data_IF_048499026697
#
_entry.id   IF_048499026697
#
_cell.length_a   1.000
_cell.length_b   1.000
_cell.length_c   1.000
_cell.angle_alpha   90.00
_cell.angle_beta   90.00
_cell.angle_gamma   90.00
#
_symmetry.space_group_name_H-M   'P 1'
#
loop_
_entity.id
_entity.type
_entity.pdbx_description
1 polymer ?
#
# COMPACT_ATOMS: atom_id res chain seq x y z
N UNK A 1 7.52 6.75 20.16
CA UNK A 1 9.21 6.57 20.31
C UNK A 1 9.40 5.54 19.32
N UNK A 2 9.92 5.80 18.04
CA UNK A 2 10.11 4.41 17.16
C UNK A 2 11.68 3.98 16.86
N UNK A 3 12.35 3.30 16.27
CA UNK A 3 13.87 3.09 16.18
C UNK A 3 14.34 4.05 15.78
N UNK A 4 15.86 4.43 15.81
CA UNK A 4 16.43 5.46 15.23
C UNK A 4 16.45 5.80 14.05
N UNK A 5 16.15 4.49 12.83
CA UNK A 5 16.32 4.31 11.83
C UNK A 5 15.09 4.19 11.16
N UNK A 6 13.86 5.00 11.71
CA UNK A 6 12.73 5.46 11.27
C UNK A 6 12.55 7.27 11.51
N UNK A 7 12.91 7.58 12.77
CA UNK A 7 12.73 8.60 13.20
C UNK A 7 13.97 9.52 12.81
N UNK A 8 15.07 9.24 11.85
CA UNK A 8 16.04 9.80 11.24
C UNK A 8 16.15 9.61 9.93
N UNK A 9 15.30 8.99 8.97
CA UNK A 9 15.50 8.42 8.06
C UNK A 9 15.48 8.89 6.65
N UNK A 10 15.04 10.50 7.19
CA UNK A 10 14.67 11.49 5.97
C UNK A 10 16.44 11.73 5.12
N UNK A 11 17.27 11.63 6.43
CA UNK A 11 18.76 12.45 5.50
C UNK A 11 19.00 11.13 4.68
N UNK A 12 18.80 9.63 4.94
CA UNK A 12 18.85 8.44 3.88
C UNK A 12 18.53 8.52 2.69
N UNK A 13 16.93 8.68 2.88
CA UNK A 13 15.76 8.78 1.53
C UNK A 13 16.12 9.86 1.05
N UNK A 14 16.42 11.15 1.20
CA UNK A 14 16.58 11.91 0.68
C UNK A 14 17.88 11.94 -0.45
N UNK A 15 18.91 10.94 0.35
CA UNK A 15 20.46 10.36 -0.35
C UNK A 15 20.07 9.60 -2.01
N UNK A 16 18.95 8.91 -1.44
CA UNK A 16 18.41 7.56 -2.02
C UNK A 16 17.55 8.08 -3.18
N UNK A 17 16.94 9.53 -3.41
CA UNK A 17 15.99 9.97 -4.56
C UNK A 17 17.16 10.67 -5.28
N UNK A 18 18.45 11.20 -4.82
CA UNK A 18 19.59 11.93 -4.99
C UNK A 18 20.01 11.09 -6.28
N UNK A 19 20.14 10.08 -5.60
CA UNK A 19 21.03 9.12 -6.44
C UNK A 19 20.41 8.24 -7.58
N UNK A 20 19.42 8.14 -7.51
CA UNK A 20 18.53 7.17 -8.35
C UNK A 20 18.09 8.54 -9.53
N UNK A 21 17.91 10.02 -9.41
CA UNK A 21 17.29 10.74 -10.18
C UNK A 21 18.51 11.00 -10.67
N UNK A 22 20.11 11.42 -10.45
CA UNK A 22 21.02 11.51 -10.86
C UNK A 22 21.39 10.36 -12.02
N UNK A 23 20.87 9.08 -11.77
CA UNK A 23 21.18 8.27 -12.70
C UNK A 23 20.27 8.03 -13.87
N UNK A 24 18.98 8.84 -13.67
CA UNK A 24 18.16 9.23 -14.63
C UNK A 24 18.35 10.15 -15.71
N UNK A 25 18.99 11.22 -15.13
CA UNK A 25 19.77 12.56 -15.40
C UNK A 25 20.41 12.13 -16.16
N UNK A 26 21.47 11.44 -16.11
CA UNK A 26 22.91 10.86 -16.66
C UNK A 26 22.21 10.13 -17.98
N UNK A 27 21.76 9.25 -17.96
CA UNK A 27 20.36 8.49 -19.14
C UNK A 27 20.52 9.51 -20.33
N UNK A 28 18.94 10.33 -19.40
CA UNK A 28 18.69 11.74 -20.36
C UNK A 28 19.75 12.58 -21.48
N UNK A 29 20.92 13.07 -20.64
CA UNK A 29 22.02 13.79 -20.85
C UNK A 29 22.75 12.40 -22.12
N UNK A 30 22.85 11.39 -22.07
CA UNK A 30 23.21 10.31 -22.94
C UNK A 30 22.41 10.54 -24.53
N UNK A 31 21.24 10.48 -24.01
CA UNK A 31 20.33 10.11 -25.20
C UNK A 31 20.19 11.41 -25.78
N UNK A 32 20.59 12.11 -25.26
CA UNK A 32 20.64 13.89 -26.38
C UNK A 32 19.01 14.65 -25.70
N UNK A 33 18.67 14.15 -24.58
CA UNK A 33 17.19 14.94 -23.98
C UNK A 33 17.48 16.19 -23.58
N UNK A 34 18.58 15.99 -22.60
CA UNK A 34 19.65 17.06 -21.75
C UNK A 34 20.85 17.70 -22.41
N UNK A 35 20.22 18.76 -23.08
CA UNK A 35 21.52 19.44 -24.11
C UNK A 35 22.61 19.64 -23.16
N UNK A 36 23.27 19.66 -22.23
CA UNK A 36 24.52 20.05 -21.17
C UNK A 36 24.34 19.84 -19.79
N UNK A 37 25.55 19.48 -19.01
CA UNK A 37 25.56 18.70 -17.77
C UNK A 37 25.28 20.13 -17.02
N UNK A 38 25.18 21.79 -17.67
CA UNK A 38 25.16 22.90 -16.89
C UNK A 38 23.19 22.87 -16.57
N UNK A 39 22.60 22.22 -18.08
CA UNK A 39 20.91 22.34 -17.67
C UNK A 39 20.90 20.85 -16.89
N UNK A 40 21.20 20.17 -16.92
CA UNK A 40 20.92 18.82 -15.56
C UNK A 40 21.43 19.41 -14.70
N UNK A 41 22.03 19.90 -13.78
CA UNK A 41 22.62 20.12 -12.74
C UNK A 41 21.36 21.62 -12.30
N UNK A 42 20.77 22.48 -12.57
CA UNK A 42 19.58 23.24 -13.14
C UNK A 42 18.18 22.93 -12.57
N UNK A 43 18.48 21.66 -13.46
CA UNK A 43 16.73 20.55 -13.58
C UNK A 43 16.84 20.27 -11.97
N UNK A 44 17.89 19.49 -11.25
CA UNK A 44 18.39 18.66 -10.19
C UNK A 44 18.25 19.81 -8.62
N UNK A 45 18.37 20.91 -9.12
CA UNK A 45 18.62 22.00 -8.08
C UNK A 45 17.01 22.26 -8.36
N UNK A 46 16.59 22.72 -9.26
CA UNK A 46 14.84 22.82 -9.24
C UNK A 46 13.79 21.82 -8.32
N UNK A 47 14.10 20.68 -8.17
CA UNK A 47 13.00 19.44 -7.96
C UNK A 47 13.30 19.76 -6.45
N UNK A 48 14.79 19.87 -6.07
CA UNK A 48 14.82 19.47 -4.21
C UNK A 48 13.49 20.01 -3.41
N UNK A 49 12.48 21.00 -3.92
CA UNK A 49 11.56 20.77 -3.16
C UNK A 49 10.51 19.93 -3.31
N UNK A 50 10.57 19.12 -4.04
CA UNK A 50 9.21 18.03 -4.63
C UNK A 50 10.42 16.77 -3.85
N UNK A 51 11.53 16.70 -3.97
CA UNK A 51 12.17 15.27 -3.37
C UNK A 51 11.96 15.44 -1.92
N UNK A 52 12.02 16.90 -1.41
CA UNK A 52 11.83 17.11 0.49
C UNK A 52 10.46 16.42 0.78
N UNK A 53 9.40 16.95 0.00
CA UNK A 53 8.03 16.55 -0.41
C UNK A 53 7.79 15.17 0.04
N UNK A 54 8.40 14.33 -1.10
CA UNK A 54 8.18 13.27 -1.12
C UNK A 54 8.78 12.08 0.03
N UNK A 55 10.21 13.19 0.39
CA UNK A 55 10.58 12.45 1.40
C UNK A 55 9.88 12.20 2.36
N UNK A 56 9.03 13.66 2.95
CA UNK A 56 8.17 13.92 4.18
C UNK A 56 6.51 12.84 4.04
N UNK A 57 6.44 12.76 2.63
CA UNK A 57 5.50 11.72 2.33
C UNK A 57 5.62 10.50 2.99
N UNK A 58 6.56 9.68 2.32
CA UNK A 58 7.22 8.54 3.14
C UNK A 58 7.31 8.08 4.29
N UNK A 59 7.95 9.41 4.96
CA UNK A 59 8.18 9.32 6.50
C UNK A 59 7.08 9.38 7.23
N UNK A 60 5.95 9.71 6.99
CA UNK A 60 4.85 10.03 7.39
C UNK A 60 3.84 8.52 7.12
N UNK A 61 3.94 8.34 5.97
CA UNK A 61 3.24 7.35 5.86
C UNK A 61 3.99 5.80 6.50
N UNK A 62 5.44 5.40 7.01
CA UNK A 62 5.94 4.70 7.71
C UNK A 62 5.75 5.07 8.82
N UNK A 63 5.30 5.91 9.58
CA UNK A 63 5.03 6.03 11.15
C UNK A 63 3.64 5.99 11.47
N UNK A 64 2.74 6.03 10.21
CA UNK A 64 1.53 5.58 10.42
C UNK A 64 1.11 4.27 10.53
N UNK A 65 2.29 3.45 9.61
CA UNK A 65 2.09 2.08 9.28
C UNK A 65 2.42 1.82 10.72
N UNK A 66 3.64 2.07 11.65
CA UNK A 66 3.61 1.09 12.55
C UNK A 66 2.74 1.82 13.80
N UNK A 67 1.60 3.05 13.59
CA UNK A 67 0.44 2.93 14.70
C UNK A 67 -0.95 2.24 14.47
N UNK A 68 -0.52 1.70 12.84
CA UNK A 68 -1.67 0.89 12.61
C UNK A 68 -1.20 -0.68 12.98
N UNK A 69 -0.19 -1.02 13.04
CA UNK A 69 0.88 -2.06 13.07
C UNK A 69 0.19 -2.71 14.60
N UNK A 70 0.81 -1.47 15.74
CA UNK A 70 0.56 -1.37 16.70
C UNK A 70 -0.61 -1.92 17.65
N UNK A 71 -2.29 -1.57 16.74
CA UNK A 71 -3.61 -1.88 16.63
C UNK A 71 -3.91 -3.18 16.27
N UNK A 72 -3.20 -4.03 14.94
CA UNK A 72 -3.09 -5.15 14.54
C UNK A 72 -2.43 -6.17 15.41
N UNK A 73 -0.97 -5.26 15.83
CA UNK A 73 -0.32 -6.90 16.91
C UNK A 73 -0.91 -6.97 18.23
N UNK A 74 -1.94 -5.77 18.57
CA UNK A 74 -2.57 -6.23 19.68
C UNK A 74 -3.88 -7.06 19.48
N UNK A 75 -4.33 -7.41 18.43
CA UNK A 75 -5.32 -8.58 18.31
C UNK A 75 -4.85 -9.84 17.79
N UNK A 76 -3.70 -10.14 16.71
CA UNK A 76 -3.05 -10.83 16.55
C UNK A 76 -1.82 -10.69 16.86
N UNK A 77 -1.06 -11.74 17.92
CA UNK A 77 0.41 -11.51 18.24
C UNK A 77 0.86 -12.36 17.22
N UNK A 78 0.38 -13.62 16.98
CA UNK A 78 0.96 -14.99 16.09
C UNK A 78 1.33 -14.51 15.01
N UNK A 79 0.13 -13.37 14.01
CA UNK A 79 1.19 -13.08 12.90
C UNK A 79 2.08 -12.65 12.81
N UNK A 80 2.48 -11.70 13.94
CA UNK A 80 4.04 -11.15 14.12
C UNK A 80 4.94 -11.75 14.21
N UNK A 81 4.90 -12.81 15.18
CA UNK A 81 5.68 -13.98 15.43
C UNK A 81 6.17 -14.88 14.28
N UNK A 82 4.77 -15.08 13.68
CA UNK A 82 5.06 -15.77 12.40
C UNK A 82 6.19 -15.54 11.57
N UNK A 83 5.98 -13.69 10.85
CA UNK A 83 6.40 -13.14 10.12
C UNK A 83 8.33 -12.98 10.79
N UNK A 84 8.17 -12.95 12.48
CA UNK A 84 9.71 -12.81 12.58
C UNK A 84 10.70 -14.43 12.23
N UNK A 85 9.41 -15.26 12.14
CA UNK A 85 10.47 -16.75 12.17
C UNK A 85 10.44 -16.66 10.92
N UNK A 86 9.63 -16.32 10.24
CA UNK A 86 9.97 -16.88 8.52
C UNK A 86 11.33 -15.40 8.38
N UNK A 87 11.36 -14.65 8.81
CA UNK A 87 12.15 -13.75 8.37
C UNK A 87 13.72 -13.89 8.66
N UNK A 88 13.40 -15.14 10.02
CA UNK A 88 15.12 -15.79 10.36
C UNK A 88 14.78 -16.98 9.32
N UNK A 89 14.12 -17.19 8.70
CA UNK A 89 14.37 -18.39 8.36
C UNK A 89 14.72 -18.67 7.12
N UNK A 90 14.37 -17.41 6.26
CA UNK A 90 15.39 -16.90 4.75
C UNK A 90 16.23 -15.94 4.86
N UNK A 91 17.41 -16.27 6.22
CA UNK A 91 18.18 -15.62 6.41
C UNK A 91 18.17 -13.83 6.51
N UNK A 92 17.06 -12.91 6.77
CA UNK A 92 17.11 -11.60 6.75
C UNK A 92 16.91 -11.57 7.97
N UNK A 93 16.67 -11.64 8.96
CA UNK A 93 16.72 -11.44 10.34
C UNK A 93 17.19 -11.96 11.49
N UNK A 94 18.40 -10.98 11.72
CA UNK A 94 19.02 -11.65 13.25
C UNK A 94 18.80 -11.42 14.19
N UNK A 95 17.53 -12.16 14.79
CA UNK A 95 17.38 -11.46 15.92
C UNK A 95 18.00 -10.64 17.13
N UNK A 96 19.07 -11.47 17.62
CA UNK A 96 20.32 -11.45 18.49
C UNK A 96 20.21 -9.64 18.38
N UNK A 97 21.39 -9.63 17.10
CA UNK A 97 21.82 -8.48 16.73
C UNK A 97 20.49 -6.81 16.53
N UNK A 98 19.32 -7.18 16.12
CA UNK A 98 18.52 -6.48 16.23
C UNK A 98 17.43 -6.65 17.72
N UNK A 99 18.17 -7.10 18.42
CA UNK A 99 17.60 -6.96 20.27
C UNK A 99 15.68 -7.37 19.76
N UNK A 100 15.38 -8.24 18.96
CA UNK A 100 13.84 -8.65 18.57
C UNK A 100 13.69 -9.54 20.19
N UNK A 101 13.11 -9.37 20.55
CA UNK A 101 12.25 -10.23 22.19
C UNK A 101 11.78 -11.65 21.33
N UNK A 102 11.71 -12.64 22.09
CA UNK A 102 11.20 -13.61 21.70
C UNK A 102 9.72 -13.35 22.39
N UNK A 103 9.00 -14.55 21.52
CA UNK A 103 7.40 -14.33 21.89
C UNK A 103 7.27 -14.66 23.45
N UNK A 104 7.78 -15.60 24.36
CA UNK A 104 7.84 -15.80 25.54
C UNK A 104 7.95 -14.69 26.23
N UNK A 105 9.19 -13.81 25.93
CA UNK A 105 9.22 -12.64 26.80
C UNK A 105 8.21 -11.53 26.28
N UNK A 106 7.82 -11.54 25.46
CA UNK A 106 6.52 -10.30 24.91
C UNK A 106 5.17 -10.71 25.68
N UNK A 107 5.14 -12.21 25.90
CA UNK A 107 3.50 -12.35 26.72
C UNK A 107 3.91 -12.34 28.11
N UNK A 108 5.37 -12.31 28.46
CA UNK A 108 5.82 -12.32 30.14
C UNK A 108 5.58 -10.50 30.48
N UNK A 109 4.82 -9.78 29.32
CA UNK A 109 5.09 -8.40 30.14
C UNK A 109 3.77 -7.94 30.63
N UNK A 110 3.74 -7.14 31.72
CA UNK A 110 2.24 -6.54 31.80
C UNK A 110 0.64 -6.55 30.67
N UNK A 111 1.89 -5.81 29.82
CA UNK A 111 0.54 -6.14 28.52
C UNK A 111 1.41 -7.06 27.54
N UNK A 112 1.06 -8.17 27.22
CA UNK A 112 1.01 -8.87 26.72
C UNK A 112 1.27 -8.01 24.75
N UNK A 113 2.19 -6.74 24.58
CA UNK A 113 2.11 -6.70 23.27
C UNK A 113 3.76 -6.11 22.61
N UNK A 114 3.54 -6.05 21.05
CA UNK A 114 4.91 -5.94 20.94
C UNK A 114 5.27 -4.02 20.81
N UNK A 115 6.40 -3.78 21.03
CA UNK A 115 6.41 -1.95 20.76
C UNK A 115 6.40 -1.24 19.43
N UNK A 116 6.51 -0.18 19.67
CA UNK A 116 6.76 0.62 18.28
C UNK A 116 8.17 0.26 17.70
N UNK A 117 8.99 0.16 18.43
CA UNK A 117 10.96 0.19 17.90
C UNK A 117 10.66 -1.22 17.72
N UNK A 118 9.81 -2.70 18.31
CA UNK A 118 9.75 -4.14 17.73
C UNK A 118 9.44 -4.05 16.57
N UNK A 119 8.30 -3.31 16.51
CA UNK A 119 7.61 -3.13 14.98
C UNK A 119 8.31 -2.69 13.52
N UNK A 120 9.09 -1.45 14.01
CA UNK A 120 9.39 -0.81 13.29
C UNK A 120 10.77 -2.16 12.57
N UNK A 121 11.73 -2.76 13.37
CA UNK A 121 12.17 -3.69 12.91
C UNK A 121 11.53 -4.64 12.07
N UNK A 122 10.37 -5.41 12.35
CA UNK A 122 9.98 -6.51 11.39
C UNK A 122 9.25 -5.62 10.51
N UNK A 123 8.62 -4.29 10.32
CA UNK A 123 8.69 -3.84 8.99
C UNK A 123 9.55 -3.45 7.89
N UNK A 124 10.63 -3.16 8.67
CA UNK A 124 12.20 -3.10 7.84
C UNK A 124 12.12 -4.04 6.81
N UNK A 125 12.21 -5.52 7.71
CA UNK A 125 12.66 -6.95 7.57
C UNK A 125 11.33 -7.06 6.38
N UNK A 126 10.06 -7.13 6.53
CA UNK A 126 9.39 -7.13 5.79
C UNK A 126 9.03 -6.83 4.13
N UNK A 127 9.75 -5.18 4.41
CA UNK A 127 9.97 -4.56 2.83
C UNK A 127 11.04 -5.48 2.19
N UNK A 128 12.32 -5.36 3.06
CA UNK A 128 13.47 -6.48 2.01
C UNK A 128 13.13 -7.63 1.62
N UNK A 129 12.39 -8.55 2.28
CA UNK A 129 12.09 -9.28 1.99
C UNK A 129 10.81 -9.49 0.46
N UNK A 130 9.70 -8.26 0.80
CA UNK A 130 9.11 -8.64 -0.47
C UNK A 130 9.60 -8.31 -1.64
N UNK A 131 10.27 -6.82 -1.00
CA UNK A 131 11.56 -6.13 -2.26
C UNK A 131 12.15 -7.15 -3.14
N UNK A 132 12.76 -8.68 -2.28
CA UNK A 132 13.82 -9.29 -2.93
C UNK A 132 12.91 -10.50 -4.18
N UNK A 133 11.78 -10.70 -3.30
CA UNK A 133 10.90 -11.46 -4.10
C UNK A 133 10.16 -10.99 -5.13
N UNK A 134 9.54 -9.32 -5.45
CA UNK A 134 9.28 -8.96 -6.56
C UNK A 134 10.43 -8.53 -7.33
N UNK A 135 11.75 -8.51 -6.89
CA UNK A 135 12.96 -8.43 -7.87
C UNK A 135 12.91 -10.07 -9.02
N UNK A 136 12.57 -10.83 -7.96
CA UNK A 136 12.97 -12.70 -8.34
C UNK A 136 11.43 -12.53 -9.29
N UNK A 137 10.85 -11.77 -9.76
CA UNK A 137 9.66 -12.33 -10.68
C UNK A 137 9.36 -11.03 -11.25
N UNK A 138 8.36 -10.94 -12.36
CA UNK A 138 8.00 -10.44 -12.94
C UNK A 138 6.94 -9.10 -13.09
N UNK A 139 6.89 -9.31 -12.42
CA UNK A 139 5.84 -7.79 -11.70
C UNK A 139 6.24 -6.55 -12.16
N UNK A 140 7.62 -6.15 -11.65
CA UNK A 140 7.95 -5.17 -11.65
C UNK A 140 7.88 -4.54 -13.08
N UNK A 141 7.84 -5.29 -13.82
CA UNK A 141 7.65 -5.27 -15.49
C UNK A 141 6.53 -5.49 -16.07
N UNK A 142 5.46 -5.57 -15.39
CA UNK A 142 3.91 -5.48 -15.66
C UNK A 142 4.07 -4.05 -16.54
N UNK A 143 3.48 -3.86 -16.90
CA UNK A 143 2.71 -2.69 -17.54
C UNK A 143 1.92 -2.06 -16.65
N UNK A 144 1.10 -2.91 -16.07
CA UNK A 144 0.50 -1.91 -14.32
C UNK A 144 1.09 -1.39 -13.69
N UNK A 145 2.72 -1.62 -13.58
CA UNK A 145 2.60 -1.21 -12.52
C UNK A 145 3.90 0.07 -13.10
N UNK A 146 3.88 0.54 -14.25
CA UNK A 146 4.77 1.44 -14.54
C UNK A 146 4.73 2.75 -13.95
N UNK A 147 2.89 2.91 -13.44
CA UNK A 147 2.60 3.96 -12.60
C UNK A 147 3.43 4.57 -11.34
N UNK A 148 3.64 3.44 -10.73
CA UNK A 148 4.99 3.37 -9.78
C UNK A 148 5.99 3.74 -9.88
N UNK A 149 6.52 3.46 -11.25
CA UNK A 149 7.95 4.79 -11.43
C UNK A 149 7.76 6.19 -11.53
N UNK A 150 6.43 6.02 -12.47
CA UNK A 150 6.22 7.54 -12.76
C UNK A 150 5.77 8.49 -11.75
N UNK A 151 5.63 7.99 -10.69
CA UNK A 151 5.24 8.30 -9.73
C UNK A 151 6.05 8.12 -8.77
N UNK A 152 7.20 7.93 -8.52
CA UNK A 152 8.23 8.21 -7.83
C UNK A 152 8.99 9.17 -8.29
N UNK A 153 9.10 9.76 -9.14
CA UNK A 153 9.90 10.75 -9.87
C UNK A 153 9.42 12.12 -9.69
N UNK A 154 9.85 13.68 -9.51
CA UNK A 154 9.23 14.57 -9.22
C UNK A 154 8.33 14.89 -10.00
N UNK A 155 7.15 15.62 -9.42
CA UNK A 155 5.99 16.20 -11.11
C UNK A 155 6.67 16.88 -11.78
N UNK A 156 7.61 17.75 -11.83
CA UNK A 156 8.12 18.79 -13.03
C UNK A 156 8.89 17.91 -13.94
N UNK A 157 9.54 17.14 -13.35
CA UNK A 157 10.03 16.17 -14.42
C UNK A 157 9.19 15.09 -15.64
N UNK A 158 7.80 14.40 -14.67
CA UNK A 158 6.89 13.41 -15.19
C UNK A 158 6.24 14.80 -16.57
N UNK A 159 6.52 16.00 -16.22
CA UNK A 159 6.04 17.08 -17.29
C UNK A 159 6.84 17.26 -18.78
N UNK A 160 7.79 17.62 -18.29
CA UNK A 160 9.26 17.83 -18.97
C UNK A 160 9.46 16.15 -19.83
N UNK A 161 9.25 15.25 -18.88
CA UNK A 161 9.90 13.98 -20.16
C UNK A 161 9.25 12.97 -19.93
N UNK A 162 7.91 13.07 -19.77
CA UNK A 162 6.85 11.60 -19.59
C UNK A 162 7.07 10.63 -20.78
N UNK A 163 7.79 10.93 -21.96
CA UNK A 163 7.73 9.77 -22.86
C UNK A 163 9.00 9.12 -23.08
N UNK A 164 9.75 9.75 -21.82
CA UNK A 164 11.06 8.78 -21.31
C UNK A 164 11.77 8.10 -19.64
N UNK A 165 9.94 8.51 -18.97
CA UNK A 165 10.19 7.74 -17.66
C UNK A 165 10.82 6.60 -17.70
N UNK A 166 9.85 5.74 -18.32
CA UNK A 166 10.33 4.07 -18.61
C UNK A 166 11.63 3.63 -18.67
N UNK A 167 12.58 4.75 -19.33
CA UNK A 167 14.05 4.48 -19.83
C UNK A 167 14.44 4.62 -18.47
N UNK A 168 14.34 4.56 -17.40
CA UNK A 168 15.15 4.83 -15.99
C UNK A 168 16.14 3.35 -16.00
N UNK A 169 17.37 3.61 -15.81
CA UNK A 169 18.31 2.29 -15.56
C UNK A 169 17.96 1.49 -14.71
N UNK A 170 17.47 2.39 -13.51
CA UNK A 170 16.95 1.62 -12.33
C UNK A 170 15.40 1.14 -12.55
N UNK A 171 14.86 0.68 -13.55
CA UNK A 171 13.14 0.92 -13.55
C UNK A 171 12.58 -0.19 -12.69
N UNK A 172 13.26 -1.52 -12.62
CA UNK A 172 12.51 -2.57 -11.94
C UNK A 172 12.74 -2.23 -10.83
N UNK A 173 14.13 -2.16 -10.05
CA UNK A 173 14.28 -1.62 -9.07
C UNK A 173 13.22 -0.71 -7.79
N UNK A 174 12.94 0.42 -8.77
CA UNK A 174 12.55 1.38 -8.46
C UNK A 174 11.08 0.96 -8.40
N UNK A 175 10.59 0.05 -8.80
CA UNK A 175 8.67 -0.23 -8.92
C UNK A 175 8.53 -1.27 -7.71
N UNK A 176 10.14 -2.53 -7.84
CA UNK A 176 10.02 -3.03 -6.44
C UNK A 176 9.86 -2.55 -4.80
N UNK A 177 10.20 -1.25 -5.23
CA UNK A 177 10.72 -0.75 -3.56
C UNK A 177 9.84 -0.06 -3.33
N UNK A 178 8.98 0.73 -3.92
CA UNK A 178 7.36 1.56 -4.62
C UNK A 178 6.76 0.75 -3.79
N UNK A 179 6.87 -0.45 -4.63
CA UNK A 179 5.77 -1.61 -4.54
C UNK A 179 5.70 -1.80 -3.34
N UNK A 180 6.39 -2.53 -2.90
CA UNK A 180 6.95 -3.15 -1.27
C UNK A 180 6.55 -2.56 -0.17
N UNK A 181 7.50 -0.68 -0.31
CA UNK A 181 6.77 0.23 0.98
C UNK A 181 4.88 0.61 0.75
N UNK A 182 4.54 0.74 -0.28
CA UNK A 182 3.29 0.62 -0.38
C UNK A 182 2.25 -0.21 0.01
N UNK A 183 2.49 -1.25 -0.30
CA UNK A 183 1.85 -2.79 0.76
C UNK A 183 2.25 -2.88 1.93
N UNK A 184 3.29 -2.59 2.43
CA UNK A 184 3.48 -2.68 4.21
C UNK A 184 3.50 -1.56 4.84
N UNK A 185 3.31 -0.48 4.21
CA UNK A 185 2.99 0.97 4.64
C UNK A 185 1.45 0.79 5.13
N UNK A 186 0.43 0.30 4.13
CA UNK A 186 -1.27 -0.28 4.27
C UNK A 186 -1.24 -0.66 4.82
N UNK A 187 -0.88 -2.27 4.60
CA UNK A 187 -1.53 -3.16 5.16
C UNK A 187 -0.85 -3.80 6.12
N UNK A 188 0.38 -3.34 6.13
CA UNK A 188 0.99 -3.64 7.64
C UNK A 188 2.33 -5.15 7.14
N UNK A 189 3.30 -5.03 7.92
CA UNK A 189 4.29 -5.88 7.97
C UNK A 189 3.90 -7.28 7.80
N UNK A 190 3.04 -7.84 8.53
CA UNK A 190 2.79 -9.14 8.81
C UNK A 190 1.73 -9.42 7.55
N UNK A 191 1.09 -8.67 6.67
CA UNK A 191 -0.13 -9.05 6.31
C UNK A 191 0.59 -10.15 4.91
N UNK A 192 1.48 -9.70 3.83
CA UNK A 192 1.88 -10.82 2.98
C UNK A 192 2.45 -12.34 3.62
N UNK A 193 2.73 -12.04 4.69
CA UNK A 193 3.21 -13.35 5.00
C UNK A 193 2.48 -14.09 5.74
N UNK A 194 1.11 -13.22 6.33
CA UNK A 194 -0.13 -14.11 6.74
C UNK A 194 -0.91 -14.73 5.63
N UNK A 195 -1.20 -13.60 4.62
CA UNK A 195 -1.90 -14.92 3.65
C UNK A 195 -1.26 -15.31 2.79
N UNK A 196 0.26 -15.66 2.53
CA UNK A 196 1.18 -16.93 2.05
C UNK A 196 0.52 -17.95 2.83
N UNK A 197 0.50 -17.97 4.48
CA UNK A 197 0.30 -18.92 4.75
C UNK A 197 -1.57 -19.15 4.86
N UNK A 198 -2.42 -18.94 4.68
CA UNK A 198 -3.54 -18.67 5.08
C UNK A 198 -3.95 -19.37 3.44
N UNK A 199 -3.71 -19.15 2.12
CA UNK A 199 -3.86 -19.02 0.90
C UNK A 199 -3.06 -20.69 0.33
N UNK A 200 -1.89 -20.73 1.15
CA UNK A 200 -1.01 -21.39 0.14
C UNK A 200 -0.36 -20.52 -1.24
N UNK A 201 -0.28 -19.45 -1.17
CA UNK A 201 -0.39 -18.67 -2.34
C UNK A 201 1.00 -18.30 -2.43
N UNK A 202 1.15 -17.96 -3.65
CA UNK A 202 2.43 -17.31 -3.97
C UNK A 202 2.55 -15.68 -3.76
N UNK A 203 3.63 -14.94 -3.16
CA UNK A 203 3.61 -13.41 -2.36
C UNK A 203 3.50 -12.87 -3.52
N UNK A 204 3.76 -12.97 -4.67
CA UNK A 204 3.70 -12.02 -5.86
C UNK A 204 2.33 -12.19 -6.39
N UNK A 205 1.62 -12.74 -6.35
CA UNK A 205 -0.01 -13.37 -6.72
C UNK A 205 -1.06 -12.66 -5.64
N UNK A 206 -0.76 -12.34 -4.25
CA UNK A 206 -0.81 -11.87 -3.27
C UNK A 206 -0.84 -10.03 -3.46
N UNK A 207 0.43 -9.62 -3.55
CA UNK A 207 1.12 -8.34 -4.34
C UNK A 207 0.05 -7.82 -5.66
N UNK A 208 -0.14 -8.68 -6.40
CA UNK A 208 -1.25 -8.52 -7.88
C UNK A 208 -2.32 -8.02 -7.13
N UNK A 209 -2.80 -9.44 -6.42
CA UNK A 209 -4.00 -8.98 -5.91
C UNK A 209 -4.32 -7.89 -5.10
N UNK A 210 -3.34 -7.67 -4.33
CA UNK A 210 -3.49 -6.39 -3.24
C UNK A 210 -3.74 -5.30 -4.46
N UNK A 211 -2.63 -4.95 -5.67
CA UNK A 211 -2.82 -3.30 -6.62
C UNK A 211 -3.69 -3.70 -7.42
N UNK A 212 -4.44 -4.93 -7.17
CA UNK A 212 -5.76 -4.69 -8.24
C UNK A 212 -7.09 -4.31 -7.46
N UNK A 213 -6.60 -5.02 -6.28
CA UNK A 213 -8.07 -4.33 -5.56
C UNK A 213 -8.19 -3.11 -4.89
N UNK A 214 -7.09 -2.70 -4.86
CA UNK A 214 -7.06 -1.46 -3.98
C UNK A 214 -7.03 -0.34 -5.29
N UNK A 215 -6.91 -0.29 -6.31
CA UNK A 215 -7.42 0.08 -7.82
C UNK A 215 -8.70 -0.24 -7.81
N UNK A 216 -9.53 -0.98 -7.66
CA UNK A 216 -10.89 -1.53 -7.96
C UNK A 216 -11.57 -0.63 -7.01
N UNK A 217 -11.29 -0.23 -5.79
CA UNK A 217 -11.80 -0.06 -4.53
C UNK A 217 -11.47 1.93 -4.42
N UNK A 218 -10.64 2.02 -5.03
CA UNK A 218 -10.39 3.62 -5.47
C UNK A 218 -9.74 4.02 -4.05
N UNK A 219 -9.07 2.60 -3.19
CA UNK A 219 -7.98 2.59 -1.71
C UNK A 219 -7.03 4.21 -1.99
N UNK A 220 -6.59 4.85 -3.14
CA UNK A 220 -5.64 5.93 -2.55
C UNK A 220 -6.29 7.09 -2.80
N UNK A 221 -7.58 7.42 -3.26
CA UNK A 221 -8.47 7.93 -3.05
C UNK A 221 -9.02 8.29 -1.80
N UNK A 222 -9.55 6.97 -1.13
CA UNK A 222 -10.27 7.39 -0.33
C UNK A 222 -8.97 7.43 1.18
N UNK A 223 -7.80 6.88 1.14
CA UNK A 223 -6.28 6.91 2.08
C UNK A 223 -6.31 8.49 1.99
N UNK A 224 -6.57 9.62 0.75
CA UNK A 224 -5.99 10.37 0.62
C UNK A 224 -6.89 11.61 1.16
N UNK A 225 -7.94 11.73 1.26
CA UNK A 225 -9.40 12.04 1.68
C UNK A 225 -9.14 12.01 3.14
N UNK A 226 -8.77 11.29 3.49
CA UNK A 226 -8.67 10.90 5.46
C UNK A 226 -7.54 11.23 6.06
N UNK A 227 -6.44 11.69 5.15
CA UNK A 227 -5.04 12.81 5.36
C UNK A 227 -5.35 14.30 5.27
N UNK A 228 -6.96 14.99 4.89
CA UNK A 228 -6.82 16.17 4.66
C UNK A 228 -6.53 16.82 5.75
N UNK A 229 -6.04 17.65 5.80
CA UNK A 229 -5.97 18.70 7.15
C UNK A 229 -7.56 19.26 7.76
N UNK A 230 -8.80 19.28 7.27
CA UNK A 230 -9.48 20.00 7.51
C UNK A 230 -10.69 19.13 7.90
N UNK A 231 -10.30 17.49 8.22
CA UNK A 231 -11.15 16.51 8.44
C UNK A 231 -11.82 16.81 10.01
N UNK A 232 -12.78 16.97 10.18
CA UNK A 232 -13.34 17.27 11.96
C UNK A 232 -13.00 15.18 12.21
N UNK A 233 -12.41 14.75 12.03
CA UNK A 233 -12.14 13.23 12.30
C UNK A 233 -11.18 13.09 13.72
N UNK A 234 -11.67 12.36 14.55
CA UNK A 234 -10.55 12.13 15.38
C UNK A 234 -9.10 11.36 15.20
N UNK A 235 -8.21 11.50 15.00
CA UNK A 235 -6.93 10.46 14.98
C UNK A 235 -7.29 8.89 14.69
N UNK A 236 -8.00 8.66 16.42
CA UNK A 236 -8.19 7.13 16.48
C UNK A 236 -9.56 6.57 15.11
N UNK A 237 -10.67 7.81 14.79
CA UNK A 237 -11.67 7.30 13.66
C UNK A 237 -11.09 7.18 12.74
N UNK A 238 -10.17 7.96 12.23
CA UNK A 238 -9.32 7.86 10.82
C UNK A 238 -8.11 6.59 10.77
N UNK A 239 -7.84 5.79 12.05
CA UNK A 239 -6.91 4.75 12.14
C UNK A 239 -7.86 4.09 12.19
N UNK A 240 -9.31 3.61 12.59
CA UNK A 240 -10.16 2.46 12.50
C UNK A 240 -10.76 2.46 11.07
N UNK A 241 -11.06 3.29 10.14
CA UNK A 241 -11.44 3.64 8.58
C UNK A 241 -10.32 2.85 8.14
N UNK A 242 -9.06 3.10 8.17
CA UNK A 242 -7.86 2.80 7.96
C UNK A 242 -7.99 0.87 7.62
N UNK A 243 -7.98 0.94 9.26
CA UNK A 243 -7.55 -0.26 9.40
C UNK A 243 -9.10 -1.44 8.40
N UNK A 244 -10.17 -1.11 8.72
CA UNK A 244 -11.33 -1.62 8.28
C UNK A 244 -11.11 -1.60 6.70
N UNK A 245 -10.58 -0.50 5.77
CA UNK A 245 -10.14 -0.73 4.42
C UNK A 245 -9.16 -1.53 4.06
N UNK A 246 -8.13 -2.01 4.65
CA UNK A 246 -6.99 -2.87 4.79
C UNK A 246 -7.41 -4.63 5.23
N UNK A 247 -8.44 -4.45 6.39
CA UNK A 247 -9.23 -5.35 6.43
C UNK A 247 -9.78 -6.14 5.23
N UNK A 248 -10.56 -5.57 4.28
CA UNK A 248 -11.44 -5.79 3.92
C UNK A 248 -10.52 -6.00 2.64
N UNK A 249 -9.17 -5.45 2.09
CA UNK A 249 -8.75 -5.95 0.94
C UNK A 249 -7.83 -7.20 1.40
N UNK A 250 -7.55 -7.31 2.51
CA UNK A 250 -7.13 -9.00 2.90
C UNK A 250 -8.15 -9.91 2.97
N UNK A 251 -9.53 -9.60 2.84
CA UNK A 251 -10.22 -10.71 2.91
C UNK A 251 -10.73 -10.37 1.14
N UNK A 252 -11.02 -9.88 0.74
CA UNK A 252 -11.27 -10.03 -0.85
C UNK A 252 -10.12 -11.00 -1.36
N UNK A 253 -9.00 -10.44 -0.91
CA UNK A 253 -7.66 -11.28 -1.74
C UNK A 253 -7.93 -13.11 -1.00
N UNK A 254 -7.94 -13.09 0.06
CA UNK A 254 -8.16 -14.08 0.67
C UNK A 254 -8.94 -15.20 -0.63
N UNK A 255 -10.69 -14.53 -0.45
CA UNK A 255 -11.72 -15.33 -1.13
C UNK A 255 -11.23 -14.95 -2.39
N UNK A 256 -10.51 -14.13 -3.39
CA UNK A 256 -9.98 -14.35 -5.03
C UNK A 256 -9.20 -15.48 -5.40
N UNK A 257 -8.12 -15.88 -4.33
CA UNK A 257 -7.09 -16.61 -3.87
C UNK A 257 -8.13 -18.08 -3.90
N UNK A 258 -8.76 -18.39 -2.77
CA UNK A 258 -9.93 -19.55 -2.68
C UNK A 258 -10.33 -19.75 -3.78
N UNK A 259 -10.99 -19.01 -3.85
CA UNK A 259 -11.80 -19.37 -5.42
C UNK A 259 -11.38 -19.52 -6.79
N UNK A 260 -9.94 -19.00 -7.06
CA UNK A 260 -9.35 -19.49 -8.19
C UNK A 260 -9.36 -18.28 -9.14
N UNK A 261 -10.03 -17.05 -8.50
CA UNK A 261 -9.97 -15.84 -9.36
C UNK A 261 -8.49 -15.32 -9.12
N UNK A 262 -7.79 -15.17 -10.54
CA UNK A 262 -6.40 -14.53 -11.23
C UNK A 262 -7.26 -13.03 -11.23
N UNK A 263 -6.81 -12.20 -10.28
CA UNK A 263 -6.18 -10.76 -11.05
C UNK A 263 -5.47 -10.33 -11.67
N UNK A 264 -5.48 -9.57 -12.59
CA UNK A 264 -4.10 -8.91 -13.69
C UNK A 264 -4.09 -7.24 -13.32
N UNK A 265 -3.25 -6.69 -13.34
CA UNK A 265 -2.86 -5.27 -13.65
C UNK A 265 -3.15 -4.59 -14.87
N UNK A 266 -3.88 -5.60 -15.72
CA UNK A 266 -4.24 -4.94 -16.87
C UNK A 266 -5.38 -3.37 -16.77
N UNK A 267 -4.85 -2.37 -17.55
CA UNK A 267 -6.14 -1.19 -17.48
C UNK A 267 -7.54 -1.30 -17.81
N UNK A 268 -7.04 -1.97 -18.33
CA UNK A 268 -8.74 -2.52 -19.26
C UNK A 268 -10.15 -3.10 -18.33
N UNK A 269 -8.75 -4.07 -18.11
CA UNK A 269 -9.58 -4.87 -16.55
C UNK A 269 -9.69 -4.42 -15.82
N UNK A 270 -9.19 -3.66 -14.94
CA UNK A 270 -8.80 -2.76 -13.65
C UNK A 270 -10.38 -1.75 -13.90
N UNK A 271 -10.71 -1.27 -14.96
CA UNK A 271 -11.75 0.20 -15.47
C UNK A 271 -13.09 -0.71 -15.14
N UNK A 272 -12.78 -1.51 -15.93
CA UNK A 272 -14.14 -2.90 -16.57
C UNK A 272 -14.89 -3.39 -14.63
N UNK A 273 -13.89 -3.73 -13.96
CA UNK A 273 -13.90 -4.14 -12.27
C UNK A 273 -14.30 -2.87 -11.71
N UNK A 274 -13.79 -1.94 -12.06
CA UNK A 274 -14.10 -0.15 -11.31
C UNK A 274 -15.47 0.13 -11.33
N UNK A 275 -15.69 -0.23 -12.52
CA UNK A 275 -16.86 0.58 -13.20
C UNK A 275 -17.98 -0.36 -12.61
N UNK A 276 -17.66 -1.76 -12.60
CA UNK A 276 -18.70 -2.46 -11.55
C UNK A 276 -18.97 -2.42 -10.18
N UNK A 277 -17.70 -2.21 -9.63
CA UNK A 277 -18.05 -2.06 -8.36
C UNK A 277 -18.51 -0.49 -7.82
N UNK A 278 -18.23 0.19 -8.80
CA UNK A 278 -19.08 1.52 -8.95
C UNK A 278 -20.95 1.12 -9.28
N UNK A 279 -21.15 0.61 -9.69
CA UNK A 279 -22.73 0.19 -10.47
C UNK A 279 -22.73 -0.71 -9.02
N UNK A 280 -22.06 -1.77 -8.49
CA UNK A 280 -22.87 -2.69 -6.73
C UNK A 280 -22.61 -1.39 -5.54
N UNK A 281 -22.37 -0.50 -5.78
CA UNK A 281 -21.83 0.51 -4.53
C UNK A 281 -23.28 1.82 -5.03
N UNK A 282 -23.65 1.95 -6.35
CA UNK A 282 -24.46 2.50 -6.43
C UNK A 282 -25.99 1.84 -5.94
N UNK A 283 -25.96 0.76 -6.18
CA UNK A 283 -27.13 -0.15 -6.28
C UNK A 283 -27.58 -0.94 -4.82
N UNK A 284 -26.96 -0.56 -3.54
CA UNK A 284 -26.94 -0.58 -2.68
C UNK A 284 -28.45 -0.50 -1.79
N UNK A 285 -29.02 0.65 -2.58
CA UNK A 285 -30.42 0.89 -1.99
C UNK A 285 -31.49 -0.21 -2.13
N UNK A 286 -31.32 -1.14 -3.37
CA UNK A 286 -32.15 -2.17 -3.57
C UNK A 286 -31.78 -3.71 -3.51
N UNK A 287 -30.41 -3.56 -2.31
CA UNK A 287 -29.45 -4.98 -2.44
C UNK A 287 -29.84 -5.29 -0.54
N UNK A 288 -29.48 -3.80 -0.16
CA UNK A 288 -29.70 -3.94 1.77
C UNK A 288 -30.93 -4.22 1.94
N UNK A 289 -31.29 -4.47 3.02
CA UNK A 289 -32.52 -4.56 3.81
C UNK A 289 -32.23 -3.11 4.57
N UNK A 290 -33.41 -2.08 4.45
CA UNK A 290 -33.85 -1.09 5.23
C UNK A 290 -33.18 -0.63 6.38
N UNK A 291 -32.90 -1.48 7.27
CA UNK A 291 -31.60 -0.92 8.24
C UNK A 291 -30.87 -0.74 7.91
N UNK A 292 -30.04 -2.08 7.17
CA UNK A 292 -28.74 -1.51 6.35
C UNK A 292 -28.30 -0.35 5.87
N UNK A 293 -28.92 -0.50 4.91
CA UNK A 293 -29.17 0.25 4.34
C UNK A 293 -29.30 2.37 5.08
N UNK A 294 -29.77 1.86 5.89
CA UNK A 294 -30.34 3.46 6.90
C UNK A 294 -28.68 3.14 7.74
N UNK A 295 -27.83 2.27 8.07
CA UNK A 295 -27.02 2.52 8.99
C UNK A 295 -25.56 3.54 7.61
N UNK A 296 -25.93 2.55 6.67
CA UNK A 296 -24.77 3.24 5.67
C UNK A 296 -24.70 4.47 5.22
N UNK A 297 -26.06 4.79 5.74
CA UNK A 297 -25.94 6.04 5.15
C UNK A 297 -25.70 7.05 6.48
N UNK A 298 -26.53 7.24 7.25
CA UNK A 298 -25.94 7.60 8.31
C UNK A 298 -24.10 7.66 8.76
N UNK A 299 -23.71 6.56 8.67
CA UNK A 299 -22.20 6.22 8.34
C UNK A 299 -21.89 7.10 7.37
N UNK A 300 -22.57 7.48 6.14
CA UNK A 300 -21.65 8.45 5.19
C UNK A 300 -22.16 9.90 5.49
N UNK A 301 -23.20 10.52 6.12
CA UNK A 301 -23.60 11.59 6.85
C UNK A 301 -22.58 12.04 7.91
N UNK A 302 -22.34 10.96 8.81
CA UNK A 302 -21.37 11.65 10.02
C UNK A 302 -19.71 12.00 9.14
N UNK A 303 -19.47 10.78 8.12
CA UNK A 303 -18.72 11.04 7.31
C UNK A 303 -18.27 12.36 6.68
N UNK A 304 -19.51 12.50 5.93
CA UNK A 304 -19.61 13.97 5.26
C UNK A 304 -19.51 15.14 6.37
N UNK A 305 -20.18 15.15 8.04
CA UNK A 305 -20.27 16.25 8.36
C UNK A 305 -18.89 16.32 9.22
N UNK A 306 -17.67 15.40 9.31
CA UNK A 306 -16.49 15.53 9.65
C UNK A 306 -15.49 15.44 8.12
N UNK A 307 -15.93 16.23 7.21
CA UNK A 307 -15.29 16.92 6.08
C UNK A 307 -15.12 16.51 4.80
N UNK A 308 -15.10 15.00 4.74
CA UNK A 308 -14.93 14.05 3.49
C UNK A 308 -16.03 14.47 2.32
N UNK A 309 -15.25 14.11 1.30
CA UNK A 309 -16.24 14.72 0.21
C UNK A 309 -17.29 13.11 0.35
N UNK A 310 -17.98 13.73 -0.16
CA UNK A 310 -19.51 13.16 -0.47
C UNK A 310 -19.38 11.32 -1.28
N UNK A 311 -19.06 11.53 -1.98
CA UNK A 311 -18.40 10.46 -3.02
C UNK A 311 -17.20 9.37 -2.06
N UNK A 312 -16.19 9.46 -1.26
CA UNK A 312 -15.60 9.05 -0.57
C UNK A 312 -16.31 8.72 0.56
N UNK A 313 -16.90 9.76 1.60
CA UNK A 313 -17.89 9.31 2.84
C UNK A 313 -18.59 7.95 2.26
N UNK A 314 -19.35 8.02 1.15
CA UNK A 314 -20.40 6.73 0.84
C UNK A 314 -19.54 5.60 0.41
N UNK A 315 -18.22 5.49 0.05
CA UNK A 315 -17.57 4.36 -0.10
C UNK A 315 -17.27 3.96 1.14
N UNK A 316 -16.51 4.41 2.16
CA UNK A 316 -16.17 4.46 3.16
C UNK A 316 -17.01 3.28 4.39
N UNK A 317 -18.01 4.36 4.13
CA UNK A 317 -19.62 3.94 4.86
C UNK A 317 -20.27 2.84 4.12
N UNK A 318 -20.31 2.66 2.89
CA UNK A 318 -20.45 1.10 2.42
C UNK A 318 -19.80 0.14 2.83
N UNK A 319 -18.38 0.31 2.27
CA UNK A 319 -17.40 -0.77 3.02
C UNK A 319 -17.12 -1.16 4.18
N UNK A 320 -17.83 -0.06 5.51
CA UNK A 320 -17.49 -0.58 6.38
C UNK A 320 -19.03 -1.58 7.27
N UNK A 321 -19.76 -0.72 6.36
CA UNK A 321 -21.72 -1.04 7.34
C UNK A 321 -22.11 -2.92 6.46
N UNK A 322 -21.87 -2.57 5.02
CA UNK A 322 -22.05 -3.62 4.30
C UNK A 322 -20.98 -4.51 3.61
N UNK A 323 -19.94 -4.70 4.64
CA UNK A 323 -19.07 -5.22 4.06
C UNK A 323 -19.29 -6.75 3.89
N UNK A 324 -19.89 -7.78 4.32
CA UNK A 324 -20.21 -9.11 3.41
C UNK A 324 -20.52 -8.83 2.58
N UNK A 325 -21.78 -8.66 2.33
CA UNK A 325 -22.55 -8.03 0.98
C UNK A 325 -21.74 -7.40 -0.13
N UNK A 326 -21.02 -6.49 0.06
CA UNK A 326 -20.15 -5.97 -0.79
C UNK A 326 -19.55 -7.04 -1.28
N UNK A 327 -18.36 -7.54 -0.37
CA UNK A 327 -17.45 -8.71 -0.28
C UNK A 327 -17.92 -9.60 -1.69
N UNK A 328 -19.16 -10.38 -1.53
CA UNK A 328 -19.64 -11.33 -2.12
C UNK A 328 -20.10 -11.11 -3.22
N UNK A 329 -20.88 -9.88 -3.68
CA UNK A 329 -21.19 -9.09 -4.96
C UNK A 329 -20.03 -8.79 -5.47
N UNK A 330 -18.95 -8.49 -5.12
CA UNK A 330 -17.69 -8.24 -6.11
C UNK A 330 -16.51 -9.92 -5.92
N UNK A 331 -17.04 -10.35 -5.22
CA UNK A 331 -16.48 -12.12 -6.08
C UNK A 331 -17.30 -12.42 -6.92
N UNK A 332 -18.36 -12.25 -6.70
CA UNK A 332 -19.68 -13.04 -7.81
C UNK A 332 -19.02 -12.38 -9.23
N UNK A 333 -18.91 -10.92 -9.17
CA UNK A 333 -18.76 -9.90 -10.50
C UNK A 333 -17.17 -10.30 -10.97
N UNK A 334 -16.09 -10.34 -10.25
CA UNK A 334 -14.91 -10.64 -10.26
C UNK A 334 -14.86 -12.65 -11.06
N UNK A 335 -15.38 -13.08 -10.90
CA UNK A 335 -15.93 -14.71 -11.11
C UNK A 335 -16.35 -14.77 -12.50
N UNK A 336 -17.32 -13.95 -12.67
CA UNK A 336 -17.99 -13.88 -14.41
C UNK A 336 -17.28 -13.06 -15.48
N UNK A 337 -16.19 -12.17 -14.93
CA UNK A 337 -15.21 -11.45 -15.55
C UNK A 337 -14.25 -12.22 -16.16
N UNK A 338 -13.30 -12.88 -15.57
CA UNK A 338 -12.62 -13.86 -15.51
C UNK A 338 -12.78 -15.39 -16.05
N UNK A 339 -14.57 -15.85 -16.17
CA UNK A 339 -14.81 -16.67 -16.88
C UNK A 339 -14.82 -16.45 -19.14
N UNK A 340 -14.71 -14.91 -19.31
CA UNK A 340 -15.51 -14.50 -20.07
C UNK A 340 -14.13 -14.49 -20.95
N UNK A 341 -13.39 -14.47 -20.15
CA UNK A 341 -12.00 -14.35 -21.34
C UNK A 341 -10.87 -15.47 -21.03
N UNK A 342 -11.59 -16.55 -21.27
CA UNK A 342 -11.28 -17.94 -21.65
C UNK A 342 -11.91 -18.04 -22.37
#
# INVERSE_FOLDING_TARGET
>A
INTDAVDNSGGVDCSDHEVNLKIFMQHLTEVGAIPSRAERDRILAAVSGEVCDAVLADNRAQSLALSLDQRRSAGDLEAYFSLAVRLVDVGLLDREGEAFPSESVVRARPRPLLTRPELAILMAYAKMQLYQGLLDSDLAQDPGTKSFLIDYLPPSLRERFAGRMLEHPLARELVATVVANRIVNQGGSALVQTLVRKCAADPVAIVTAYLALDRILVGDSLRQALRQKETGLTVEGVYEILLHLEDLLADLIQDCLASGISLSLAEDELIRLRQRSDILLSGLATTLSPVRYGRCRAAATALEKGGLPPASSWRLAALAEARDELRAALLAAFSTLTRKNL
#
